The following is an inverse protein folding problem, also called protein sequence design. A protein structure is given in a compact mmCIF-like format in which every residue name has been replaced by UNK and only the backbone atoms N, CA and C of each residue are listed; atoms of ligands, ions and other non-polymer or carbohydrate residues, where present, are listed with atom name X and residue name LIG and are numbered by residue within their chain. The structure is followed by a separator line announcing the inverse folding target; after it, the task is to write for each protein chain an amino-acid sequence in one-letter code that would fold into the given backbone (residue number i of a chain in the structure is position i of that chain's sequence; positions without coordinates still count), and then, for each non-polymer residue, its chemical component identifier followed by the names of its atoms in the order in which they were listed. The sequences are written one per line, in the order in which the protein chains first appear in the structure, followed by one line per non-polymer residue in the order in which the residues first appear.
data_IF_075556959009
#
_entry.id   IF_075556959009
#
_cell.length_a   1.000
_cell.length_b   1.000
_cell.length_c   1.000
_cell.angle_alpha   90.00
_cell.angle_beta   90.00
_cell.angle_gamma   90.00
#
_symmetry.space_group_name_H-M   'P 1'
#
loop_
_entity.id
_entity.type
_entity.pdbx_description
1 polymer ?
#
# COMPACT_ATOMS: atom_id res chain seq x y z
N UNK A 1 1.06 -6.09 27.40
CA UNK A 1 -0.28 -6.48 27.34
C UNK A 1 -0.69 -7.70 26.24
N UNK A 2 -1.65 -7.86 26.26
CA UNK A 2 -2.11 -9.16 25.16
C UNK A 2 -3.18 -8.35 24.49
N UNK A 3 -3.89 -7.48 24.42
CA UNK A 3 -4.48 -6.32 23.73
C UNK A 3 -3.55 -6.24 22.53
N UNK A 4 -4.73 -5.93 21.63
CA UNK A 4 -4.40 -4.90 20.42
C UNK A 4 -5.41 -5.86 19.18
N UNK A 5 -5.11 -5.22 17.63
CA UNK A 5 -5.26 -5.93 16.76
C UNK A 5 -4.42 -7.38 16.51
N UNK A 6 -4.92 -8.74 16.07
CA UNK A 6 -4.81 -9.58 15.64
C UNK A 6 -5.10 -10.17 14.14
N UNK A 7 -4.38 -11.10 13.52
CA UNK A 7 -5.15 -10.99 12.44
C UNK A 7 -5.15 -12.56 12.83
N UNK A 8 -6.04 -13.40 11.32
CA UNK A 8 -6.71 -14.71 11.57
C UNK A 8 -5.66 -15.27 11.82
N UNK A 9 -4.20 -16.13 10.44
CA UNK A 9 -3.00 -16.05 10.90
C UNK A 9 -2.51 -16.08 12.36
N UNK A 10 -2.26 -14.76 12.86
CA UNK A 10 -1.59 -14.43 14.49
C UNK A 10 -2.50 -15.44 15.25
N UNK A 11 -3.69 -15.68 15.53
CA UNK A 11 -4.97 -16.53 16.01
C UNK A 11 -4.38 -17.89 15.91
N UNK A 12 -4.55 -18.10 15.00
CA UNK A 12 -3.81 -19.43 14.45
C UNK A 12 -2.98 -20.21 15.12
N UNK A 13 -1.73 -19.30 14.88
CA UNK A 13 -0.60 -19.61 15.47
C UNK A 13 -0.42 -19.68 16.82
N UNK A 14 -1.12 -18.77 17.79
CA UNK A 14 -0.82 -18.64 18.93
C UNK A 14 -2.27 -18.58 20.14
N UNK A 15 -3.37 -18.62 19.73
CA UNK A 15 -4.46 -18.64 20.52
C UNK A 15 -4.49 -20.75 21.47
N UNK A 16 -4.75 -20.68 22.07
CA UNK A 16 -5.15 -21.60 23.37
C UNK A 16 -5.92 -22.64 22.39
N UNK A 17 -6.15 -24.13 22.76
CA UNK A 17 -7.19 -24.95 21.97
C UNK A 17 -7.30 -24.38 20.71
N UNK A 18 -6.22 -24.44 19.37
CA UNK A 18 -5.99 -23.99 18.16
C UNK A 18 -7.00 -25.08 17.35
N UNK A 19 -7.65 -24.90 16.72
CA UNK A 19 -8.40 -25.85 15.69
C UNK A 19 -8.20 -24.99 14.30
N UNK A 20 -7.61 -24.12 14.22
CA UNK A 20 -7.69 -23.30 12.95
C UNK A 20 -6.34 -23.79 11.87
N UNK A 21 -6.65 -23.68 10.78
CA UNK A 21 -5.47 -23.57 9.92
C UNK A 21 -4.97 -22.15 9.11
N UNK A 22 -6.18 -21.56 9.00
CA UNK A 22 -6.08 -20.16 8.45
C UNK A 22 -5.23 -19.27 8.49
N UNK A 23 -4.95 -18.46 7.81
CA UNK A 23 -3.36 -17.51 7.59
C UNK A 23 -3.64 -16.45 6.92
N UNK A 24 -5.28 -15.53 6.87
CA UNK A 24 -5.95 -14.69 6.73
C UNK A 24 -5.25 -13.57 7.54
N UNK A 25 -5.24 -12.47 6.96
CA UNK A 25 -5.33 -11.43 5.74
C UNK A 25 -4.35 -11.67 4.70
N UNK A 26 -3.36 -12.06 5.27
CA UNK A 26 -1.73 -11.70 4.79
C UNK A 26 -1.89 -11.83 2.98
N UNK A 27 -2.62 -13.17 2.73
CA UNK A 27 -1.84 -13.68 1.40
C UNK A 27 -2.61 -12.61 0.20
N UNK A 28 -3.86 -12.59 0.57
CA UNK A 28 -4.97 -11.93 -0.06
C UNK A 28 -3.98 -10.04 0.17
N UNK A 29 -4.01 -9.68 1.21
CA UNK A 29 -2.93 -8.04 1.02
C UNK A 29 -2.10 -8.13 0.13
N UNK A 30 -0.80 -8.86 -0.07
CA UNK A 30 0.37 -9.38 -0.38
C UNK A 30 0.20 -9.88 -2.22
N UNK A 31 -1.24 -10.30 -2.66
CA UNK A 31 -1.55 -10.37 -4.29
C UNK A 31 -2.04 -9.30 -4.55
N UNK A 32 -2.23 -7.93 -3.65
CA UNK A 32 -2.34 -6.59 -4.37
C UNK A 32 -0.87 -5.62 -3.83
N UNK A 33 0.22 -6.06 -3.75
CA UNK A 33 1.52 -5.00 -3.09
C UNK A 33 1.27 -5.16 -1.73
N UNK A 34 0.48 -5.36 -0.67
CA UNK A 34 0.34 -4.95 0.60
C UNK A 34 1.63 -6.12 1.10
N UNK A 35 2.30 -5.54 1.79
CA UNK A 35 3.71 -6.51 2.59
C UNK A 35 3.21 -6.21 3.93
N UNK A 36 2.91 -7.78 4.97
CA UNK A 36 2.96 -7.92 6.03
C UNK A 36 3.59 -6.78 7.26
N UNK A 37 4.52 -6.10 6.60
CA UNK A 37 5.16 -5.00 7.21
C UNK A 37 4.48 -3.68 6.95
N UNK A 38 3.98 -3.48 5.74
CA UNK A 38 2.68 -2.34 5.20
C UNK A 38 2.20 -2.32 5.97
N UNK A 39 1.06 -3.67 5.71
CA UNK A 39 -0.11 -4.04 6.93
C UNK A 39 0.04 -3.65 8.17
N UNK A 40 1.20 -3.72 9.17
CA UNK A 40 1.90 -3.21 10.06
C UNK A 40 1.60 -2.15 10.34
N UNK A 41 2.31 -1.38 9.54
CA UNK A 41 2.48 0.46 9.59
C UNK A 41 1.31 0.74 9.57
N UNK A 42 0.43 0.32 8.61
CA UNK A 42 -0.95 1.47 8.03
C UNK A 42 -1.91 1.29 9.49
N UNK A 43 -1.91 -0.33 9.96
CA UNK A 43 -3.04 -0.93 11.43
C UNK A 43 -2.11 0.14 12.35
N UNK A 44 -0.93 0.88 12.75
CA UNK A 44 -0.29 0.96 13.34
C UNK A 44 -0.76 2.95 13.65
N UNK A 45 -0.44 3.13 12.58
CA UNK A 45 -0.05 4.89 11.88
C UNK A 45 -1.21 5.35 11.20
N UNK A 46 -2.49 4.58 11.05
CA UNK A 46 -3.58 5.02 10.03
C UNK A 46 -2.75 4.63 8.17
N UNK A 47 -3.55 4.84 7.48
CA UNK A 47 -3.41 5.07 5.91
C UNK A 47 -4.02 6.27 5.81
N UNK A 48 -2.66 7.16 4.90
CA UNK A 48 -2.62 8.51 4.48
C UNK A 48 -2.21 8.49 3.28
N UNK A 49 -3.04 8.55 1.88
CA UNK A 49 -2.57 8.54 0.65
C UNK A 49 -2.60 10.02 -0.06
N UNK A 50 -1.49 10.43 -0.06
CA UNK A 50 -1.59 12.28 0.10
C UNK A 50 -1.36 12.15 -1.89
N UNK A 51 -2.51 12.15 -2.50
CA UNK A 51 -2.96 12.09 -4.18
C UNK A 51 -2.61 13.13 -4.31
N UNK A 52 -2.10 13.76 -5.69
CA UNK A 52 -1.95 14.85 -6.41
C UNK A 52 -0.70 14.86 -6.70
N UNK A 53 -0.05 16.05 -7.70
CA UNK A 53 1.18 16.72 -7.59
C UNK A 53 2.25 16.56 -6.59
N UNK A 54 4.09 16.19 -6.93
CA UNK A 54 4.33 15.85 -5.73
C UNK A 54 5.72 16.52 -6.60
N UNK A 55 6.91 17.00 -5.78
CA UNK A 55 7.85 17.59 -6.06
C UNK A 55 9.05 17.10 -5.50
N UNK A 56 10.44 16.61 -5.72
CA UNK A 56 11.17 16.70 -4.98
C UNK A 56 12.28 17.71 -6.07
N UNK A 57 13.80 17.39 -5.96
CA UNK A 57 14.69 18.20 -6.50
C UNK A 57 15.17 17.66 -7.79
N UNK A 58 15.01 16.21 -7.86
CA UNK A 58 15.01 15.19 -9.14
C UNK A 58 13.71 15.86 -10.44
N UNK A 59 12.55 16.17 -9.84
CA UNK A 59 11.51 16.46 -10.63
C UNK A 59 9.63 16.31 -10.10
N UNK A 60 9.06 16.64 -10.78
CA UNK A 60 7.76 16.14 -10.37
C UNK A 60 6.97 14.78 -10.98
N UNK A 61 6.04 14.47 -9.87
CA UNK A 61 5.16 13.34 -10.59
C UNK A 61 4.08 13.47 -9.90
N UNK A 62 3.50 12.13 -10.00
CA UNK A 62 1.73 12.46 -10.15
C UNK A 62 1.23 11.22 -9.27
N UNK A 63 0.51 11.66 -8.14
CA UNK A 63 0.26 10.09 -6.83
C UNK A 63 -1.35 9.87 -7.41
N UNK A 64 -1.58 9.30 -8.13
CA UNK A 64 -3.50 8.62 -7.72
C UNK A 64 -3.89 8.64 -5.94
N UNK A 65 -4.90 8.21 -5.98
CA UNK A 65 -6.07 8.27 -4.86
C UNK A 65 -5.73 6.86 -4.17
N UNK A 66 -5.20 5.97 -4.94
CA UNK A 66 -4.77 4.38 -4.22
C UNK A 66 -3.11 4.53 -4.02
N UNK A 67 -2.79 5.93 -4.55
CA UNK A 67 -1.35 5.84 -4.11
C UNK A 67 0.19 5.09 -5.30
N UNK A 68 -0.84 4.69 -6.73
CA UNK A 68 0.10 4.72 -7.70
C UNK A 68 0.32 6.00 -8.57
N UNK A 69 1.55 5.74 -8.96
CA UNK A 69 1.45 6.97 -10.17
C UNK A 69 2.13 6.36 -11.57
N UNK A 70 2.00 7.32 -12.29
CA UNK A 70 2.38 6.69 -14.07
C UNK A 70 4.05 6.99 -14.13
N UNK A 71 4.56 5.54 -14.81
CA UNK A 71 6.01 5.49 -15.09
C UNK A 71 5.95 5.22 -16.59
N UNK A 72 6.76 5.48 -17.26
CA UNK A 72 7.13 4.97 -18.73
C UNK A 72 5.84 5.15 -19.66
N UNK A 73 4.78 5.99 -19.81
CA UNK A 73 3.42 6.56 -19.91
C UNK A 73 2.99 8.04 -20.28
N UNK A 74 2.49 8.02 -21.42
CA UNK A 74 1.94 9.51 -21.15
C UNK A 74 0.22 9.15 -20.34
N UNK A 75 -0.26 10.48 -19.68
CA UNK A 75 -1.08 10.42 -18.55
C UNK A 75 -1.53 11.53 -18.48
N UNK A 76 -3.12 11.77 -18.71
CA UNK A 76 -3.61 13.08 -18.89
C UNK A 76 -4.15 13.14 -17.75
N UNK A 77 -3.93 14.66 -17.36
CA UNK A 77 -4.17 15.16 -15.82
C UNK A 77 -4.79 16.47 -16.11
N UNK A 78 -6.50 16.28 -15.48
CA UNK A 78 -7.09 17.69 -15.91
C UNK A 78 -6.99 18.05 -17.17
N UNK A 79 -7.07 17.43 -17.92
CA UNK A 79 -6.85 17.64 -19.76
C UNK A 79 -5.98 18.10 -20.19
N UNK A 80 -5.01 18.20 -19.34
CA UNK A 80 -3.51 17.89 -19.86
C UNK A 80 -2.74 16.93 -20.35
N UNK A 81 -1.74 16.21 -21.26
CA UNK A 81 -1.38 15.41 -21.57
C UNK A 81 0.03 15.34 -20.88
N UNK A 82 0.99 14.32 -20.21
CA UNK A 82 1.91 14.37 -19.72
C UNK A 82 2.75 13.36 -19.97
N UNK A 83 4.27 13.12 -20.29
CA UNK A 83 4.98 11.90 -20.20
C UNK A 83 5.81 12.11 -18.94
N UNK A 84 5.69 10.64 -18.49
CA UNK A 84 6.35 9.86 -16.82
C UNK A 84 7.45 9.22 -17.77
N UNK A 85 8.61 9.43 -16.87
CA UNK A 85 9.78 8.51 -17.14
C UNK A 85 9.62 7.07 -16.47
N UNK A 86 11.01 6.13 -16.73
CA UNK A 86 10.60 4.72 -15.65
C UNK A 86 10.80 4.88 -14.25
N UNK A 87 11.71 6.22 -13.68
CA UNK A 87 11.12 6.62 -12.54
C UNK A 87 10.07 6.93 -11.81
N UNK A 88 8.99 7.64 -12.81
CA UNK A 88 7.49 8.20 -12.41
C UNK A 88 8.34 9.76 -12.83
N UNK A 89 8.64 10.52 -13.00
CA UNK A 89 9.08 12.17 -13.03
C UNK A 89 8.92 12.24 -14.90
N UNK A 90 7.84 13.56 -14.20
CA UNK A 90 7.59 14.36 -15.61
C UNK A 90 8.76 15.31 -16.07
#
# INVERSE_FOLDING_TARGET
SLAGIKTHEYCTNNQPNNHSDHVDPYPYLASWGISREQFKHDIENGLSVEAGWKKNDTGYWYVHLDGSYPKDKFEKINGTWYYFDGSGYM
#
